data_IF_835838538494
#
_entry.id   IF_835838538494
#
_cell.length_a   1.000
_cell.length_b   1.000
_cell.length_c   1.000
_cell.angle_alpha   90.00
_cell.angle_beta   90.00
_cell.angle_gamma   90.00
#
_symmetry.space_group_name_H-M   'P 1'
#
loop_
_entity.id
_entity.type
_entity.pdbx_description
1 polymer ?
#
# COMPACT_ATOMS: atom_id res chain seq x y z
N UNK A 1 36.43 -34.99 -2.25
CA UNK A 1 36.24 -34.56 -3.42
C UNK A 1 34.69 -33.85 -3.29
N UNK A 2 34.40 -33.30 -3.53
CA UNK A 2 33.05 -32.27 -3.43
C UNK A 2 32.30 -32.16 -4.39
N UNK A 3 31.42 -32.59 -4.97
CA UNK A 3 30.73 -32.49 -6.22
C UNK A 3 29.39 -31.34 -5.79
N UNK A 4 30.29 -30.50 -7.18
CA UNK A 4 29.17 -29.20 -6.76
C UNK A 4 28.38 -29.39 -8.23
N UNK A 5 26.84 -29.90 -7.82
CA UNK A 5 26.46 -29.99 -8.46
C UNK A 5 25.25 -28.32 -9.03
N UNK A 6 25.70 -27.71 -9.64
CA UNK A 6 25.46 -26.68 -10.48
C UNK A 6 23.92 -26.86 -11.62
N UNK A 7 22.80 -27.45 -11.00
CA UNK A 7 21.61 -27.80 -12.23
C UNK A 7 21.61 -26.67 -12.30
N UNK A 8 22.11 -25.56 -13.58
CA UNK A 8 21.18 -24.36 -14.03
C UNK A 8 20.37 -25.43 -15.31
N UNK A 9 19.17 -25.24 -14.80
CA UNK A 9 17.78 -25.73 -15.97
C UNK A 9 17.92 -24.05 -16.51
N UNK A 10 18.87 -24.02 -17.59
CA UNK A 10 17.82 -22.57 -18.39
C UNK A 10 17.18 -23.16 -19.48
N UNK A 11 15.73 -23.06 -19.53
CA UNK A 11 14.98 -23.34 -20.66
C UNK A 11 15.01 -21.76 -21.04
N UNK A 12 15.72 -22.15 -22.43
CA UNK A 12 15.82 -20.68 -23.36
C UNK A 12 14.28 -20.67 -24.56
N UNK A 13 13.40 -19.91 -24.06
CA UNK A 13 12.55 -19.58 -24.82
C UNK A 13 12.83 -18.24 -25.47
N UNK A 14 13.14 -18.50 -26.56
CA UNK A 14 14.03 -17.63 -27.80
C UNK A 14 12.99 -16.77 -28.24
N UNK A 15 12.31 -15.63 -27.46
CA UNK A 15 11.96 -14.40 -28.13
C UNK A 15 11.88 -13.36 -26.89
N UNK A 16 12.48 -12.31 -27.56
CA UNK A 16 12.99 -10.93 -26.73
C UNK A 16 13.37 -11.33 -24.97
N UNK A 17 14.29 -11.55 -24.94
CA UNK A 17 15.39 -10.96 -24.16
C UNK A 17 14.91 -10.90 -22.69
N UNK A 18 13.64 -11.99 -22.42
CA UNK A 18 13.41 -12.35 -21.23
C UNK A 18 13.81 -13.69 -20.64
N UNK A 19 14.80 -14.06 -19.62
CA UNK A 19 15.04 -15.26 -19.31
C UNK A 19 14.24 -15.14 -17.62
N UNK A 20 13.92 -17.06 -17.82
CA UNK A 20 13.53 -17.08 -16.24
C UNK A 20 14.89 -18.22 -15.36
N UNK A 21 14.86 -17.69 -14.28
CA UNK A 21 16.02 -18.11 -13.32
C UNK A 21 14.93 -18.88 -12.28
N UNK A 22 15.48 -19.67 -11.69
CA UNK A 22 14.94 -20.42 -10.53
C UNK A 22 15.66 -20.66 -9.22
N UNK A 23 15.18 -20.42 -8.05
CA UNK A 23 16.40 -19.99 -6.82
C UNK A 23 15.89 -21.43 -5.91
N UNK A 24 17.30 -21.76 -4.99
CA UNK A 24 16.99 -23.09 -4.49
C UNK A 24 16.26 -23.14 -3.50
N UNK A 25 15.89 -21.35 -2.66
CA UNK A 25 14.82 -20.94 -1.70
C UNK A 25 13.40 -21.09 -2.20
N UNK A 26 13.25 -21.70 -3.10
CA UNK A 26 12.02 -21.51 -4.44
C UNK A 26 11.62 -20.30 -4.49
N UNK A 27 12.61 -19.38 -4.82
CA UNK A 27 12.24 -18.12 -5.32
C UNK A 27 11.93 -18.21 -7.05
N UNK A 28 11.42 -17.50 -7.53
CA UNK A 28 11.81 -17.35 -9.64
C UNK A 28 11.90 -15.94 -9.60
N UNK A 29 12.47 -15.51 -10.93
CA UNK A 29 12.74 -14.41 -11.89
C UNK A 29 12.62 -14.52 -13.35
N UNK A 30 11.53 -13.79 -13.78
CA UNK A 30 11.35 -13.60 -15.05
C UNK A 30 11.56 -11.96 -15.31
N UNK A 31 12.83 -11.96 -16.29
CA UNK A 31 12.85 -10.77 -16.86
C UNK A 31 14.13 -10.43 -17.44
N UNK A 32 14.80 -9.12 -17.87
CA UNK A 32 16.07 -8.98 -18.13
C UNK A 32 17.03 -9.52 -17.97
N UNK A 33 17.78 -9.50 -18.07
CA UNK A 33 19.81 -10.35 -17.70
C UNK A 33 20.65 -9.76 -18.30
N UNK A 34 21.33 -8.74 -17.74
CA UNK A 34 22.70 -8.00 -18.25
C UNK A 34 23.62 -8.78 -17.30
N UNK A 35 24.75 -9.55 -18.20
CA UNK A 35 25.37 -10.60 -17.64
C UNK A 35 24.82 -11.80 -17.20
N UNK A 36 25.35 -11.70 -15.62
CA UNK A 36 24.53 -12.56 -14.70
C UNK A 36 23.81 -12.03 -13.89
N UNK A 37 23.41 -10.71 -13.67
CA UNK A 37 22.70 -9.53 -13.20
C UNK A 37 21.00 -9.45 -13.68
N UNK A 38 20.18 -9.43 -12.39
CA UNK A 38 18.90 -8.63 -13.08
C UNK A 38 18.87 -7.12 -13.36
N UNK A 39 18.63 -7.33 -14.60
CA UNK A 39 18.70 -5.16 -15.51
C UNK A 39 17.16 -5.29 -15.74
N UNK A 40 17.12 -4.10 -16.27
CA UNK A 40 15.61 -3.94 -17.16
C UNK A 40 14.26 -4.33 -16.19
N UNK A 41 13.85 -4.63 -17.26
CA UNK A 41 12.16 -4.78 -16.82
C UNK A 41 12.37 -6.21 -16.43
N UNK A 42 11.59 -6.59 -14.71
CA UNK A 42 11.21 -8.16 -14.60
C UNK A 42 10.39 -8.18 -13.65
N UNK A 43 9.65 -9.78 -13.56
CA UNK A 43 8.88 -10.00 -12.30
C UNK A 43 9.94 -11.21 -11.40
N UNK A 44 9.70 -10.86 -10.28
CA UNK A 44 10.36 -11.21 -8.74
C UNK A 44 8.79 -12.19 -8.26
N UNK A 45 9.32 -13.48 -8.33
CA UNK A 45 8.53 -14.25 -7.07
C UNK A 45 8.91 -14.86 -6.27
N UNK A 46 8.54 -14.51 -5.06
CA UNK A 46 8.91 -15.14 -3.53
C UNK A 46 8.54 -16.02 -3.17
N UNK A 47 9.13 -17.04 -2.58
CA UNK A 47 8.48 -18.49 -2.17
C UNK A 47 7.32 -18.31 -1.23
N UNK A 48 7.04 -17.16 -0.87
CA UNK A 48 6.24 -16.79 0.42
C UNK A 48 4.69 -16.27 -0.64
N UNK A 49 4.76 -16.27 -1.97
CA UNK A 49 3.75 -15.69 -2.59
C UNK A 49 3.85 -14.42 -2.72
N UNK A 50 4.61 -13.71 -2.30
CA UNK A 50 4.66 -11.97 -2.97
C UNK A 50 5.52 -11.86 -4.25
N UNK A 51 4.78 -11.27 -4.77
CA UNK A 51 5.66 -10.78 -6.38
C UNK A 51 5.89 -9.30 -6.44
N UNK A 52 7.06 -9.01 -6.85
CA UNK A 52 7.43 -7.95 -7.25
C UNK A 52 7.34 -7.74 -8.85
N UNK A 53 6.79 -6.65 -9.51
CA UNK A 53 6.90 -6.87 -11.01
C UNK A 53 7.53 -4.85 -10.92
N UNK A 54 8.62 -4.41 -11.51
CA UNK A 54 9.29 -3.55 -12.01
C UNK A 54 10.62 -3.37 -12.61
N UNK A 55 11.42 -2.43 -12.54
CA UNK A 55 12.87 -2.40 -13.25
C UNK A 55 13.85 -2.74 -12.45
N UNK A 56 14.74 -3.42 -12.70
CA UNK A 56 15.87 -3.83 -11.91
C UNK A 56 17.17 -2.91 -12.12
N UNK A 57 18.10 -3.12 -10.92
CA UNK A 57 19.78 -2.65 -11.51
C UNK A 57 20.22 -3.23 -10.49
N UNK A 58 20.90 -4.20 -11.24
CA UNK A 58 22.27 -4.80 -10.59
C UNK A 58 21.54 -5.74 -9.60
N UNK A 59 20.61 -6.78 -9.61
CA UNK A 59 19.63 -7.62 -8.86
C UNK A 59 18.91 -7.09 -8.07
N UNK A 60 18.57 -5.75 -7.94
CA UNK A 60 18.22 -4.72 -7.09
C UNK A 60 16.57 -4.00 -7.94
N UNK A 61 15.66 -3.84 -6.97
CA UNK A 61 14.41 -3.27 -7.48
C UNK A 61 14.52 -2.11 -7.70
N UNK A 62 14.78 -1.09 -8.49
CA UNK A 62 15.25 0.10 -8.90
C UNK A 62 14.18 0.80 -9.67
N UNK A 63 13.79 1.81 -9.62
CA UNK A 63 12.22 2.52 -10.19
C UNK A 63 10.81 2.66 -9.40
N UNK A 64 10.11 2.68 -10.40
CA UNK A 64 9.04 2.55 -10.51
C UNK A 64 8.31 1.13 -10.05
N UNK A 65 7.70 0.62 -9.06
CA UNK A 65 7.33 -0.77 -8.98
C UNK A 65 6.44 -1.29 -8.35
N UNK A 66 5.76 -2.49 -8.20
CA UNK A 66 4.39 -3.14 -7.74
C UNK A 66 4.92 -4.34 -7.39
N UNK A 67 4.95 -4.17 -5.63
CA UNK A 67 4.93 -5.43 -5.07
C UNK A 67 3.19 -5.84 -4.77
N UNK A 68 2.73 -6.80 -5.32
CA UNK A 68 1.41 -7.72 -5.16
C UNK A 68 1.74 -8.40 -3.75
N UNK A 69 1.35 -8.43 -2.31
CA UNK A 69 1.70 -9.06 -1.36
C UNK A 69 0.88 -10.79 -1.83
N UNK A 70 1.30 -11.98 -1.15
CA UNK A 70 0.58 -13.01 -1.02
C UNK A 70 -1.15 -12.55 -0.70
N UNK A 71 -1.55 -11.87 0.08
CA UNK A 71 -3.05 -11.62 0.42
C UNK A 71 -3.95 -10.77 -0.35
N UNK A 72 -3.02 -9.89 -1.91
CA UNK A 72 -3.40 -9.73 -3.13
C UNK A 72 -3.79 -8.41 -2.48
N UNK A 73 -3.12 -7.56 -1.73
CA UNK A 73 -2.95 -5.92 -1.62
C UNK A 73 -1.50 -5.76 -2.51
N UNK A 74 -1.78 -4.71 -3.44
CA UNK A 74 -0.76 -3.98 -4.30
C UNK A 74 -0.14 -2.72 -3.49
N UNK A 75 1.74 -2.40 -3.52
CA UNK A 75 1.86 -1.58 -3.01
C UNK A 75 2.57 -1.28 -4.30
N UNK A 76 2.36 0.14 -5.04
CA UNK A 76 3.14 0.98 -6.17
C UNK A 76 3.78 1.94 -5.70
N UNK A 77 5.01 1.72 -5.63
CA UNK A 77 6.15 2.55 -5.22
C UNK A 77 7.33 2.69 -6.35
N UNK A 78 8.03 4.02 -5.60
CA UNK A 78 9.11 4.23 -6.30
C UNK A 78 10.30 3.39 -5.97
N UNK A 79 11.80 2.68 -6.01
CA UNK A 79 12.57 1.97 -5.38
C UNK A 79 13.38 2.19 -5.77
N UNK A 80 14.21 2.26 -4.50
CA UNK A 80 16.00 2.34 -4.77
C UNK A 80 16.73 1.71 -3.53
N UNK A 81 17.63 0.60 -4.30
CA UNK A 81 18.03 -0.42 -3.52
C UNK A 81 17.22 -1.50 -3.00
N UNK A 82 15.95 -2.17 -3.21
CA UNK A 82 14.81 -3.10 -3.16
C UNK A 82 14.21 -2.17 -1.54
N UNK A 83 14.34 -0.43 -1.37
CA UNK A 83 13.59 -0.33 -0.35
C UNK A 83 12.52 0.51 -1.23
N UNK A 84 11.73 1.05 -0.60
CA UNK A 84 10.26 1.40 -1.32
C UNK A 84 10.22 2.95 -0.77
N UNK A 85 10.31 3.73 -1.74
CA UNK A 85 9.96 5.53 -0.86
C UNK A 85 9.12 5.45 0.59
N UNK A 86 9.21 6.49 0.94
CA UNK A 86 8.63 6.26 2.06
C UNK A 86 6.92 7.36 1.77
N UNK A 87 7.03 7.23 0.86
CA UNK A 87 5.19 7.55 -0.08
C UNK A 87 5.03 6.49 -1.05
N UNK A 88 3.87 5.61 -1.08
CA UNK A 88 3.29 5.14 -2.32
C UNK A 88 1.91 5.06 -2.33
N UNK A 89 1.35 3.98 -3.08
CA UNK A 89 0.12 3.51 -3.07
C UNK A 89 -0.34 2.03 -2.74
N UNK A 90 -1.19 2.26 -1.81
CA UNK A 90 -1.65 0.85 -1.66
C UNK A 90 -2.77 0.12 -2.03
N UNK A 91 -3.10 -0.79 -2.73
CA UNK A 91 -4.88 -1.07 -3.35
C UNK A 91 -5.03 -2.25 -2.75
N UNK A 92 -5.78 -2.27 -2.13
CA UNK A 92 -6.23 -3.12 -0.95
C UNK A 92 -7.29 -4.37 -2.03
N UNK A 93 -7.60 -5.78 -1.95
CA UNK A 93 -8.94 -6.21 -2.46
C UNK A 93 -10.10 -6.29 -2.23
N UNK A 94 -10.41 -5.04 -1.23
CA UNK A 94 -12.09 -4.81 -1.06
C UNK A 94 -12.19 -4.25 -2.05
N UNK A 95 -11.06 -2.88 -2.78
CA UNK A 95 -11.58 -2.11 -3.44
C UNK A 95 -11.18 -0.76 -2.84
N UNK A 96 -10.68 -1.01 -1.81
CA UNK A 96 -9.74 0.40 -1.05
C UNK A 96 -8.37 0.63 -1.49
N UNK A 97 -8.33 2.32 -1.57
CA UNK A 97 -6.88 2.38 -2.43
C UNK A 97 -7.02 3.57 -1.01
N UNK A 98 -5.38 3.69 -0.93
CA UNK A 98 -4.63 4.80 -0.20
C UNK A 98 -3.10 5.50 -0.77
N UNK A 99 -3.27 6.71 -0.71
CA UNK A 99 -2.01 7.09 -1.54
C UNK A 99 -1.45 7.91 -0.35
N UNK A 100 -0.18 7.88 0.30
CA UNK A 100 0.61 8.80 1.38
C UNK A 100 1.62 8.11 1.69
N UNK A 101 1.72 8.47 2.70
CA UNK A 101 2.73 7.99 3.98
C UNK A 101 3.40 6.46 4.06
N UNK A 102 4.18 5.74 3.70
CA UNK A 102 4.18 4.40 4.11
C UNK A 102 5.23 4.04 4.88
N UNK A 103 5.21 2.89 6.26
CA UNK A 103 6.03 2.69 7.33
C UNK A 103 5.70 1.03 7.09
N UNK A 104 6.69 0.72 6.59
CA UNK A 104 7.21 -0.96 6.84
C UNK A 104 5.82 -1.61 5.76
N UNK A 105 5.71 -1.21 4.54
CA UNK A 105 4.39 -1.82 3.72
C UNK A 105 3.22 -1.19 4.36
N UNK A 106 2.73 -0.36 5.34
CA UNK A 106 1.44 -0.47 5.51
C UNK A 106 1.24 1.05 5.71
N UNK A 107 -0.43 2.04 5.40
CA UNK A 107 -0.21 3.31 5.46
C UNK A 107 -0.05 3.68 6.92
N UNK A 108 1.09 4.48 7.24
CA UNK A 108 1.06 5.55 8.16
C UNK A 108 1.93 7.05 7.72
N UNK A 109 1.44 8.21 9.18
CA UNK A 109 1.55 9.17 8.56
C UNK A 109 0.04 9.72 7.51
N UNK A 110 0.71 10.97 7.07
CA UNK A 110 -0.23 11.74 6.51
C UNK A 110 -1.04 10.93 4.79
N UNK A 111 -1.74 11.22 4.48
CA UNK A 111 -2.47 10.45 3.19
C UNK A 111 -3.61 10.31 3.03
N UNK A 112 -4.43 10.11 1.66
CA UNK A 112 -5.65 9.57 1.25
C UNK A 112 -6.36 8.38 1.34
N UNK A 113 -7.07 8.15 1.88
CA UNK A 113 -7.66 6.74 1.62
C UNK A 113 -9.09 7.11 1.43
N UNK A 114 -9.01 6.36 0.16
CA UNK A 114 -10.45 6.19 -0.95
C UNK A 114 -10.89 5.05 -0.37
N UNK A 115 -12.78 4.64 0.06
CA UNK A 115 -12.86 3.74 0.05
C UNK A 115 -13.99 3.13 -1.28
N UNK A 116 -14.03 2.00 -0.92
CA UNK A 116 -14.79 1.41 -2.37
C UNK A 116 -15.92 1.94 -3.37
N UNK A 117 -16.73 2.40 -1.78
CA UNK A 117 -18.09 3.43 -1.95
C UNK A 117 -18.15 4.95 -2.46
N UNK A 118 -16.57 4.98 -2.79
CA UNK A 118 -16.57 6.54 -3.25
C UNK A 118 -16.15 7.64 -1.87
N UNK A 119 -16.43 7.24 -0.80
CA UNK A 119 -16.22 8.25 0.57
C UNK A 119 -14.84 8.16 0.53
N UNK A 120 -13.71 9.50 1.21
CA UNK A 120 -12.53 9.72 1.23
C UNK A 120 -12.47 9.97 2.36
N UNK A 121 -11.10 9.53 3.33
CA UNK A 121 -10.58 10.23 4.50
C UNK A 121 -9.32 10.36 3.73
N UNK A 122 -8.96 11.69 4.82
CA UNK A 122 -7.66 12.91 4.40
C UNK A 122 -7.15 13.01 5.84
N UNK A 123 -6.48 11.95 6.07
CA UNK A 123 -5.29 12.70 7.52
C UNK A 123 -4.37 11.42 7.97
N UNK A 124 -3.85 11.78 8.80
CA UNK A 124 -3.14 10.81 9.38
C UNK A 124 -3.49 9.45 9.52
N UNK A 125 -2.77 8.36 9.13
CA UNK A 125 -2.88 6.73 9.33
C UNK A 125 -1.88 6.39 10.18
N UNK A 126 -2.10 5.25 10.98
CA UNK A 126 -1.16 4.19 12.04
C UNK A 126 -1.74 2.98 11.61
N UNK A 127 -1.15 2.11 10.88
CA UNK A 127 -1.07 0.67 11.08
C UNK A 127 -2.60 0.54 10.23
N UNK A 128 -2.47 1.26 8.76
CA UNK A 128 -3.55 1.06 8.08
C UNK A 128 -5.15 1.67 8.11
N UNK A 129 -4.98 2.60 9.67
CA UNK A 129 -6.15 2.83 10.24
C UNK A 129 -6.16 4.52 10.19
N UNK A 130 -6.98 4.85 9.78
CA UNK A 130 -7.23 6.34 10.50
C UNK A 130 -7.28 6.47 11.92
N UNK A 131 -6.38 8.03 12.15
CA UNK A 131 -5.37 8.25 13.60
C UNK A 131 -5.46 9.46 13.40
N UNK A 132 -5.94 9.85 14.77
CA UNK A 132 -5.43 11.66 15.17
C UNK A 132 -6.44 12.19 14.29
N UNK A 133 -6.33 13.76 13.96
CA UNK A 133 -7.25 14.30 13.35
C UNK A 133 -7.20 14.46 11.82
N UNK A 134 -8.79 14.38 11.13
CA UNK A 134 -8.74 14.42 9.58
C UNK A 134 -10.15 14.75 9.44
N UNK A 135 -10.55 14.25 8.48
CA UNK A 135 -11.41 14.72 7.53
C UNK A 135 -11.93 13.41 6.89
N UNK A 136 -13.15 12.87 7.19
CA UNK A 136 -14.33 11.53 6.14
C UNK A 136 -15.13 12.66 5.15
N UNK A 137 -14.88 12.31 4.40
CA UNK A 137 -15.86 13.04 3.30
C UNK A 137 -17.11 11.53 2.61
N UNK A 138 -17.94 10.91 3.33
CA UNK A 138 -18.83 10.12 2.53
C UNK A 138 -19.68 10.07 1.17
N UNK A 139 -19.55 9.29 0.39
CA UNK A 139 -20.30 9.36 -0.51
C UNK A 139 -21.85 10.16 -0.75
N UNK A 140 -22.36 10.13 0.59
CA UNK A 140 -23.62 10.58 0.23
C UNK A 140 -23.96 11.90 1.53
N UNK A 141 -23.11 12.95 0.73
CA UNK A 141 -22.38 13.96 0.52
C UNK A 141 -22.39 14.56 2.74
N UNK A 142 -22.49 13.48 3.01
CA UNK A 142 -22.35 13.30 4.70
C UNK A 142 -20.31 13.99 5.24
N UNK A 143 -20.28 14.66 6.14
CA UNK A 143 -19.06 14.75 6.49
C UNK A 143 -18.13 15.22 8.29
N UNK A 144 -16.93 14.19 8.27
CA UNK A 144 -16.75 13.99 9.23
C UNK A 144 -15.42 15.07 9.52
N UNK A 145 -14.98 15.89 10.37
CA UNK A 145 -14.02 16.40 10.78
C UNK A 145 -13.92 16.26 12.29
N UNK A 146 -12.98 15.79 12.87
CA UNK A 146 -12.17 15.66 14.03
C UNK A 146 -11.37 14.53 14.68
N UNK A 147 -11.28 14.13 15.35
CA UNK A 147 -10.48 13.42 15.96
C UNK A 147 -10.79 11.94 15.79
N UNK A 148 -10.14 11.30 14.98
CA UNK A 148 -10.39 9.54 15.39
C UNK A 148 -9.06 9.14 15.46
N UNK A 149 -9.33 7.45 16.37
CA UNK A 149 -8.97 6.34 16.82
C UNK A 149 -9.30 5.07 16.54
N UNK A 150 -8.44 4.82 15.55
CA UNK A 150 -8.50 3.14 14.74
C UNK A 150 -9.82 3.19 13.95
N UNK A 151 -10.07 4.51 13.29
CA UNK A 151 -10.54 4.25 12.68
C UNK A 151 -12.18 4.88 12.73
N UNK A 152 -12.43 5.18 14.12
CA UNK A 152 -13.89 5.63 14.68
C UNK A 152 -13.76 7.04 14.90
N UNK A 153 -14.18 7.86 15.13
CA UNK A 153 -14.72 9.33 16.14
C UNK A 153 -14.41 9.15 17.16
N UNK A 154 -13.62 9.77 17.68
CA UNK A 154 -13.13 9.87 18.73
C UNK A 154 -12.60 11.19 19.36
N UNK A 155 -12.82 12.00 20.48
CA UNK A 155 -12.46 13.05 21.08
C UNK A 155 -13.47 14.28 20.34
N UNK A 156 -12.68 15.01 19.58
CA UNK A 156 -13.78 16.11 19.65
C UNK A 156 -14.07 15.95 17.90
N UNK A 157 -14.97 16.35 17.88
CA UNK A 157 -15.03 16.38 16.33
C UNK A 157 -16.58 17.13 15.50
N UNK A 158 -17.05 17.34 14.51
CA UNK A 158 -18.09 17.61 13.86
C UNK A 158 -18.57 16.98 12.57
N UNK A 159 -19.68 16.10 12.78
CA UNK A 159 -20.11 15.39 12.05
C UNK A 159 -21.71 16.74 11.27
N UNK A 160 -21.31 17.04 9.97
CA UNK A 160 -22.37 17.57 9.18
C UNK A 160 -23.07 16.09 8.55
N UNK A 161 -24.40 16.59 7.69
CA UNK A 161 -25.39 15.58 7.21
C UNK A 161 -25.63 16.34 6.31
N UNK A 162 -25.43 16.08 4.69
CA UNK A 162 -26.20 16.97 3.43
C UNK A 162 -26.84 18.70 4.27
N UNK A 163 -28.03 18.83 3.01
CA UNK A 163 -28.50 20.25 3.32
C UNK A 163 -29.11 20.72 4.58
N UNK A 164 -29.78 19.96 4.98
CA UNK A 164 -30.89 19.61 5.93
C UNK A 164 -30.93 19.70 7.51
N UNK A 165 -30.27 19.06 7.63
CA UNK A 165 -29.75 18.16 9.50
C UNK A 165 -28.51 18.92 9.98
N UNK A 166 -29.28 19.39 11.14
CA UNK A 166 -28.45 20.29 12.27
C UNK A 166 -27.04 19.29 12.16
N UNK A 167 -25.99 20.06 12.31
CA UNK A 167 -24.76 19.11 12.97
C UNK A 167 -24.30 18.98 14.13
N UNK A 168 -23.95 17.52 14.18
CA UNK A 168 -23.49 17.41 15.93
C UNK A 168 -21.71 17.85 15.88
N UNK A 169 -21.50 18.88 16.65
CA UNK A 169 -20.34 18.96 17.13
C UNK A 169 -20.66 19.26 18.64
N UNK A 170 -19.20 18.37 18.67
CA UNK A 170 -18.51 17.81 20.34
C UNK A 170 -17.66 16.57 20.33
N UNK A 171 -17.97 15.97 21.87
CA UNK A 171 -17.18 15.00 21.63
C UNK A 171 -17.77 13.91 21.78
N UNK A 172 -16.98 12.73 21.12
CA UNK A 172 -17.17 11.95 20.11
C UNK A 172 -16.18 10.05 21.19
N UNK A 173 -16.59 9.53 21.23
CA UNK A 173 -16.21 8.33 22.37
C UNK A 173 -16.58 6.89 20.75
N UNK A 174 -15.38 6.27 20.44
CA UNK A 174 -15.36 5.11 19.56
C UNK A 174 -16.50 5.01 18.64
N UNK A 175 -16.97 6.29 17.72
CA UNK A 175 -18.06 6.48 16.69
C UNK A 175 -19.51 6.76 17.21
N UNK A 176 -19.21 7.29 18.42
CA UNK A 176 -20.60 7.42 19.29
C UNK A 176 -20.21 9.18 19.71
N UNK A 177 -21.70 9.49 19.27
CA UNK A 177 -21.49 10.96 19.70
C UNK A 177 -22.24 11.42 21.23
N UNK A 178 -21.47 11.70 22.36
CA UNK A 178 -21.36 11.76 24.05
C UNK A 178 -21.90 13.21 24.10
N UNK A 179 -21.84 13.84 24.21
CA UNK A 179 -22.25 15.19 24.03
C UNK A 179 -21.99 16.68 23.42
N UNK A 180 -22.90 17.22 22.94
CA UNK A 180 -21.80 19.07 22.52
C UNK A 180 -20.80 19.68 23.57
N UNK A 181 -20.13 20.03 22.36
CA UNK A 181 -19.10 20.90 22.79
C UNK A 181 -18.32 21.68 22.11
N UNK A 182 -18.01 22.92 22.09
CA UNK A 182 -17.60 23.73 20.97
C UNK A 182 -15.74 23.22 20.82
N UNK A 183 -16.03 23.67 19.12
CA UNK A 183 -14.43 23.30 19.09
C UNK A 183 -14.36 24.24 18.93
N UNK A 184 -12.92 25.11 19.51
CA UNK A 184 -11.80 25.95 19.26
C UNK A 184 -11.09 25.79 18.70
#
# INVERSE_FOLDING_TARGET
MKLRILLLVCLVVLLSGCETTYYLNGDKYVGDIKKTNRHGWGRYYYANGDVYEGPFRNNKFNGRGTVTFANGTQLIAEFTDNRPAPTGTLLYTNGDRYDGELRHGKASGQGVYTFADGSRYTGPMKNDLPHGRGTISYANGDRYTGELYQGRYHGLGRKSFGEDRVPLEGRWDLGHFVRPERIR
#
